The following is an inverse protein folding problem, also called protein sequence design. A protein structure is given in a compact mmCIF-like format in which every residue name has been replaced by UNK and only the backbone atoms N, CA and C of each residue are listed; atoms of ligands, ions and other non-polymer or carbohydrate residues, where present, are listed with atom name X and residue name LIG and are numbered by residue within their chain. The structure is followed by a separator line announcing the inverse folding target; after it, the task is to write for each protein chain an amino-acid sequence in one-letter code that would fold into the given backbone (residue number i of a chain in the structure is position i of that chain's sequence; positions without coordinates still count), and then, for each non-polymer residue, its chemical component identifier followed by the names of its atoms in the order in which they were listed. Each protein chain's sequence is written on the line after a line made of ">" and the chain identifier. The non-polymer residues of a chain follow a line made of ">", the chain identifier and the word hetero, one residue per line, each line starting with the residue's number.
data_IF_292892400931
#
_entry.id   IF_292892400931
#
_cell.length_a   1.000
_cell.length_b   1.000
_cell.length_c   1.000
_cell.angle_alpha   90.00
_cell.angle_beta   90.00
_cell.angle_gamma   90.00
#
_symmetry.space_group_name_H-M   'P 1'
#
loop_
_entity.id
_entity.type
_entity.pdbx_description
1 polymer ?
#
# COMPACT_ATOMS: atom_id res chain seq x y z
N UNK A 1 -41.39 -18.12 89.40
CA UNK A 1 -41.31 -18.97 88.12
C UNK A 1 -41.14 -18.50 86.66
N UNK A 2 -39.50 -18.06 86.36
CA UNK A 2 -39.64 -17.54 85.15
C UNK A 2 -38.95 -18.57 84.02
N UNK A 3 -39.71 -18.35 82.98
CA UNK A 3 -38.95 -19.53 82.13
C UNK A 3 -37.82 -19.18 81.24
N UNK A 4 -37.38 -20.18 80.91
CA UNK A 4 -35.84 -19.72 80.44
C UNK A 4 -36.40 -19.94 78.76
N UNK A 5 -35.48 -18.83 77.92
CA UNK A 5 -36.11 -18.62 76.70
C UNK A 5 -35.03 -19.62 76.00
N UNK A 6 -35.01 -20.38 74.75
CA UNK A 6 -34.09 -21.36 74.65
C UNK A 6 -33.10 -20.32 73.75
N UNK A 7 -31.83 -20.74 73.88
CA UNK A 7 -30.42 -20.24 73.17
C UNK A 7 -31.16 -20.60 71.62
N UNK A 8 -30.49 -19.19 70.86
CA UNK A 8 -31.07 -20.02 69.49
C UNK A 8 -29.53 -20.90 69.12
N UNK A 9 -29.67 -21.91 68.10
CA UNK A 9 -28.67 -22.43 67.86
C UNK A 9 -27.75 -21.75 66.70
N UNK A 10 -26.51 -22.09 66.73
CA UNK A 10 -25.42 -21.88 66.17
C UNK A 10 -25.46 -21.82 64.21
N UNK A 11 -25.85 -20.32 63.47
CA UNK A 11 -26.24 -20.57 62.27
C UNK A 11 -24.95 -21.50 61.61
N UNK A 12 -24.84 -22.29 61.21
CA UNK A 12 -23.73 -22.86 60.05
C UNK A 12 -23.11 -21.88 58.96
N UNK A 13 -22.02 -21.38 59.21
CA UNK A 13 -21.32 -20.48 57.95
C UNK A 13 -21.79 -21.12 56.31
N UNK A 14 -22.21 -19.92 55.98
CA UNK A 14 -22.85 -19.99 54.16
C UNK A 14 -21.59 -20.80 53.75
N UNK A 15 -22.11 -21.45 52.82
CA UNK A 15 -20.56 -22.20 51.60
C UNK A 15 -19.46 -21.24 51.02
N UNK A 16 -18.80 -20.63 51.32
CA UNK A 16 -17.23 -20.00 50.84
C UNK A 16 -17.57 -20.42 49.52
N UNK A 17 -18.12 -19.91 48.36
CA UNK A 17 -17.70 -20.59 47.06
C UNK A 17 -16.02 -20.70 46.84
N UNK A 18 -15.42 -21.21 46.45
CA UNK A 18 -13.51 -21.92 46.32
C UNK A 18 -13.29 -20.32 45.08
N UNK A 19 -12.74 -19.54 46.09
CA UNK A 19 -12.12 -18.27 45.53
C UNK A 19 -11.20 -18.71 43.63
N UNK A 20 -10.95 -19.98 43.65
CA UNK A 20 -10.00 -20.32 42.46
C UNK A 20 -11.14 -19.91 41.01
N UNK A 21 -12.27 -20.17 40.79
CA UNK A 21 -13.09 -19.86 39.97
C UNK A 21 -13.38 -18.71 39.52
N UNK A 22 -13.32 -17.65 40.35
CA UNK A 22 -13.62 -16.40 40.41
C UNK A 22 -12.24 -15.68 39.18
N UNK A 23 -11.27 -16.48 39.92
CA UNK A 23 -9.80 -15.60 39.64
C UNK A 23 -9.55 -16.13 38.03
N UNK A 24 -9.72 -17.21 37.45
CA UNK A 24 -9.40 -17.80 36.32
C UNK A 24 -10.04 -17.18 35.23
N UNK A 25 -11.92 -16.67 35.67
CA UNK A 25 -12.29 -15.74 34.82
C UNK A 25 -12.37 -14.46 34.37
N UNK A 26 -11.87 -14.01 35.71
CA UNK A 26 -11.10 -12.57 35.82
C UNK A 26 -9.63 -12.84 34.81
N UNK A 27 -8.69 -13.40 34.74
CA UNK A 27 -7.34 -13.99 33.92
C UNK A 27 -8.17 -13.79 32.67
N UNK A 28 -8.84 -14.59 32.33
CA UNK A 28 -9.20 -15.25 30.80
C UNK A 28 -9.41 -13.79 29.97
N UNK A 29 -10.41 -12.80 31.35
CA UNK A 29 -10.94 -12.07 29.93
C UNK A 29 -10.35 -10.66 29.86
N UNK A 30 -9.02 -10.61 30.92
CA UNK A 30 -8.07 -9.71 31.07
C UNK A 30 -7.41 -9.78 29.88
N UNK A 31 -6.59 -11.08 29.86
CA UNK A 31 -6.09 -11.86 28.45
C UNK A 31 -6.90 -11.43 27.43
N UNK A 32 -8.17 -11.71 27.10
CA UNK A 32 -9.05 -11.49 25.96
C UNK A 32 -9.00 -10.06 25.55
N UNK A 33 -9.20 -8.91 26.31
CA UNK A 33 -8.83 -7.91 26.37
C UNK A 33 -7.81 -6.88 25.90
N UNK A 34 -7.00 -7.57 26.39
CA UNK A 34 -5.69 -6.98 26.67
C UNK A 34 -5.09 -7.39 24.56
N UNK A 35 -5.66 -8.88 24.18
CA UNK A 35 -5.20 -9.03 22.84
C UNK A 35 -6.10 -8.21 22.08
N UNK A 36 -7.43 -8.45 22.32
CA UNK A 36 -8.47 -7.44 21.45
C UNK A 36 -7.53 -6.05 20.99
N UNK A 37 -7.04 -5.12 22.08
CA UNK A 37 -6.66 -4.13 22.11
C UNK A 37 -5.08 -4.34 21.43
N UNK A 38 -4.40 -4.80 21.55
CA UNK A 38 -3.03 -5.60 21.01
C UNK A 38 -3.83 -5.49 19.52
N UNK A 39 -4.37 -6.27 19.13
CA UNK A 39 -4.97 -6.68 17.48
C UNK A 39 -5.21 -5.19 17.17
N UNK A 40 -6.15 -4.29 17.65
CA UNK A 40 -6.81 -3.31 17.09
C UNK A 40 -5.56 -1.70 16.77
N UNK A 41 -4.40 -2.10 18.05
CA UNK A 41 -3.74 -1.23 17.13
C UNK A 41 -2.12 -1.66 16.30
N UNK A 42 -2.23 -3.25 16.28
CA UNK A 42 -1.75 -3.55 15.07
C UNK A 42 -2.46 -3.15 13.37
N UNK A 43 -3.46 -3.53 13.78
CA UNK A 43 -4.46 -3.24 12.76
C UNK A 43 -4.47 -1.68 12.13
N UNK A 44 -4.45 -1.19 13.05
CA UNK A 44 -4.21 1.14 12.89
C UNK A 44 -3.25 1.10 12.38
N UNK A 45 -2.28 0.46 12.86
CA UNK A 45 -0.81 0.85 12.74
C UNK A 45 -0.50 0.45 11.02
N UNK A 46 -0.47 -0.71 11.03
CA UNK A 46 -0.87 -1.47 9.05
C UNK A 46 -1.66 -0.70 8.60
N UNK A 47 -2.84 -0.49 8.72
CA UNK A 47 -3.90 0.79 7.60
C UNK A 47 -3.01 1.79 7.67
N UNK A 48 -2.60 2.84 8.72
CA UNK A 48 -1.74 3.80 8.50
C UNK A 48 -0.52 3.81 7.58
N UNK A 49 0.56 2.70 7.94
CA UNK A 49 1.54 2.26 7.43
C UNK A 49 1.18 1.75 5.90
N UNK A 50 0.15 1.24 4.86
CA UNK A 50 -0.38 1.01 4.22
C UNK A 50 -0.70 2.47 3.04
N UNK A 51 -1.76 3.03 3.92
CA UNK A 51 -1.91 4.33 3.32
C UNK A 51 -0.85 5.61 3.16
N UNK A 52 0.41 5.19 3.81
CA UNK A 52 1.55 6.32 4.24
C UNK A 52 2.25 6.00 3.01
N UNK A 53 2.46 4.74 3.13
CA UNK A 53 3.60 4.11 1.96
C UNK A 53 3.06 4.20 0.55
N UNK A 54 1.66 4.01 0.31
CA UNK A 54 0.48 4.53 -0.89
C UNK A 54 1.00 6.26 -1.42
N UNK A 55 0.83 6.75 -0.43
CA UNK A 55 0.63 8.50 -0.92
C UNK A 55 2.32 8.54 -0.99
N UNK A 56 3.61 8.25 -0.53
CA UNK A 56 4.45 8.59 -0.50
C UNK A 56 5.41 8.04 -2.00
N UNK A 57 5.09 6.74 -2.71
CA UNK A 57 4.95 5.98 -3.65
C UNK A 57 4.00 6.94 -5.10
N UNK A 58 2.96 7.16 -4.64
CA UNK A 58 2.40 8.28 -6.01
C UNK A 58 3.15 9.49 -6.40
N UNK A 59 3.73 10.01 -5.15
CA UNK A 59 4.38 11.16 -5.22
C UNK A 59 5.87 10.96 -5.72
N UNK A 60 6.51 10.18 -5.18
CA UNK A 60 7.80 9.72 -6.13
C UNK A 60 7.54 9.23 -7.36
N UNK A 61 6.32 8.72 -7.58
CA UNK A 61 6.11 8.35 -9.53
C UNK A 61 6.14 9.39 -10.03
N UNK A 62 5.08 10.57 -9.19
CA UNK A 62 5.30 11.84 -10.00
C UNK A 62 5.93 12.64 -10.25
N UNK A 63 7.00 12.77 -9.36
CA UNK A 63 8.69 13.47 -9.72
C UNK A 63 9.40 12.22 -10.34
N UNK A 64 9.30 11.09 -10.36
CA UNK A 64 10.00 10.39 -11.27
C UNK A 64 9.58 10.97 -13.09
N UNK A 65 8.14 10.75 -13.39
CA UNK A 65 7.99 11.07 -14.53
C UNK A 65 8.01 12.26 -14.69
N UNK A 66 8.14 13.14 -14.53
CA UNK A 66 8.60 15.03 -13.99
C UNK A 66 10.08 14.70 -14.96
N UNK A 67 10.89 14.22 -13.99
CA UNK A 67 12.11 13.91 -14.27
C UNK A 67 12.45 13.39 -15.87
N UNK A 68 11.76 12.41 -16.24
CA UNK A 68 12.19 11.62 -17.40
C UNK A 68 11.33 13.07 -18.49
N UNK A 69 10.15 13.20 -18.30
CA UNK A 69 9.30 13.94 -18.83
C UNK A 69 10.23 15.52 -19.78
N UNK A 70 11.57 15.87 -18.36
CA UNK A 70 12.28 16.90 -18.91
C UNK A 70 13.19 16.41 -19.19
N UNK A 71 13.91 15.26 -19.05
CA UNK A 71 14.85 14.78 -19.63
C UNK A 71 14.69 14.28 -21.29
N UNK A 72 13.47 13.65 -21.29
CA UNK A 72 13.34 13.26 -22.84
C UNK A 72 12.86 14.42 -23.95
N UNK A 73 12.34 15.38 -23.43
CA UNK A 73 11.79 17.25 -24.18
C UNK A 73 12.77 17.13 -25.32
N UNK A 74 13.95 17.00 -25.40
CA UNK A 74 15.28 17.37 -26.51
C UNK A 74 14.72 16.13 -27.66
N UNK A 75 14.78 14.91 -27.05
CA UNK A 75 14.74 14.05 -28.18
C UNK A 75 13.51 13.67 -28.85
N UNK A 76 12.40 14.12 -27.82
CA UNK A 76 11.02 14.60 -28.81
C UNK A 76 11.14 15.25 -29.53
N UNK A 77 11.84 16.77 -29.11
CA UNK A 77 12.10 18.00 -30.20
C UNK A 77 12.67 17.81 -31.26
N UNK A 78 13.59 16.78 -31.46
CA UNK A 78 14.22 16.61 -32.61
C UNK A 78 13.60 15.26 -33.08
N UNK A 79 12.81 14.90 -32.98
CA UNK A 79 12.46 13.69 -33.31
C UNK A 79 13.55 12.61 -33.61
N UNK A 80 14.43 12.32 -32.55
CA UNK A 80 14.79 11.52 -32.09
C UNK A 80 14.64 10.22 -31.42
N UNK A 81 14.19 9.17 -32.37
CA UNK A 81 13.27 7.76 -31.61
C UNK A 81 14.77 7.32 -31.03
N UNK A 82 16.15 7.09 -31.46
CA UNK A 82 16.78 6.33 -30.96
C UNK A 82 17.40 6.92 -29.53
N UNK A 83 17.36 7.93 -29.67
CA UNK A 83 17.82 8.49 -28.35
C UNK A 83 16.45 8.64 -27.35
N UNK A 84 15.35 8.70 -27.87
CA UNK A 84 14.41 8.51 -26.76
C UNK A 84 13.77 7.03 -25.91
N UNK A 85 14.44 6.00 -27.06
CA UNK A 85 14.27 4.70 -26.49
C UNK A 85 15.64 4.48 -25.51
N UNK A 86 16.88 5.04 -25.79
CA UNK A 86 18.20 4.74 -25.09
C UNK A 86 17.48 5.25 -23.73
N UNK A 87 17.27 6.78 -23.67
CA UNK A 87 16.72 7.18 -22.54
C UNK A 87 15.30 6.22 -21.67
N UNK A 88 14.32 5.97 -22.04
CA UNK A 88 13.21 5.02 -21.82
C UNK A 88 14.24 3.61 -21.37
N UNK A 89 15.48 3.60 -21.80
CA UNK A 89 16.01 1.86 -21.56
C UNK A 89 16.62 2.29 -20.03
N UNK A 90 16.84 3.37 -19.72
CA UNK A 90 17.56 3.84 -18.66
C UNK A 90 16.38 3.25 -17.36
N UNK A 91 15.39 2.92 -17.24
CA UNK A 91 14.28 3.08 -16.26
C UNK A 91 14.11 1.67 -16.00
N UNK A 92 15.10 0.65 -16.93
CA UNK A 92 15.35 -0.94 -16.84
C UNK A 92 16.18 -1.45 -15.57
N UNK A 93 16.91 0.13 -14.82
CA UNK A 93 17.02 -0.12 -13.77
C UNK A 93 16.29 -0.23 -12.38
N UNK A 94 15.12 0.32 -12.59
CA UNK A 94 13.92 0.34 -11.52
C UNK A 94 13.32 -0.98 -11.79
N UNK A 95 13.02 -1.88 -10.74
CA UNK A 95 12.59 -3.21 -10.46
C UNK A 95 11.10 -2.75 -11.42
N UNK A 96 10.31 -1.78 -10.21
CA UNK A 96 9.13 -1.43 -10.64
C UNK A 96 8.24 -1.10 -11.54
N UNK A 97 9.30 -0.74 -12.68
CA UNK A 97 8.43 -0.30 -14.03
C UNK A 97 9.04 -1.02 -14.46
N UNK A 98 7.66 -1.41 -15.02
CA UNK A 98 7.33 -2.48 -16.22
C UNK A 98 7.25 -2.12 -17.36
N UNK A 99 6.70 -0.66 -17.28
CA UNK A 99 6.87 -0.11 -19.26
C UNK A 99 6.68 1.25 -18.95
N UNK A 100 7.53 2.04 -19.97
CA UNK A 100 7.70 3.07 -20.14
C UNK A 100 7.06 3.64 -21.99
N UNK A 101 6.27 4.21 -21.94
CA UNK A 101 6.17 5.07 -23.66
C UNK A 101 6.37 6.41 -23.68
N UNK A 102 6.40 7.01 -24.54
CA UNK A 102 6.30 8.65 -25.50
C UNK A 102 5.41 8.22 -26.57
N UNK A 103 4.20 9.28 -26.52
CA UNK A 103 3.30 9.42 -27.57
C UNK A 103 3.52 10.75 -27.74
N UNK A 104 3.56 11.26 -29.15
CA UNK A 104 3.34 12.55 -29.95
C UNK A 104 2.07 13.49 -29.46
N UNK A 105 1.93 14.16 -30.16
CA UNK A 105 0.40 15.29 -29.94
C UNK A 105 -0.83 14.53 -30.32
N UNK A 106 -0.59 13.62 -31.03
CA UNK A 106 -1.52 12.98 -31.87
C UNK A 106 -1.78 11.74 -30.73
N UNK A 107 -1.42 11.40 -30.35
CA UNK A 107 -0.92 10.21 -29.22
C UNK A 107 -0.91 8.96 -29.80
N UNK A 108 0.16 8.85 -30.67
CA UNK A 108 0.58 7.78 -31.51
C UNK A 108 1.94 8.02 -30.82
N UNK A 109 2.45 6.58 -30.64
CA UNK A 109 3.43 5.88 -29.91
C UNK A 109 5.16 6.65 -31.04
N UNK A 110 5.57 7.09 -30.14
CA UNK A 110 7.00 7.68 -30.62
C UNK A 110 8.59 6.65 -30.04
N UNK A 111 7.62 6.62 -28.93
CA UNK A 111 8.95 5.90 -28.36
C UNK A 111 8.28 4.85 -27.20
N UNK A 112 9.29 3.75 -26.54
CA UNK A 112 9.11 2.60 -25.85
C UNK A 112 10.09 2.12 -25.20
N UNK A 113 9.46 1.45 -23.89
CA UNK A 113 10.38 0.81 -23.28
C UNK A 113 9.36 -0.31 -22.60
N UNK A 114 9.44 -1.54 -22.67
CA UNK A 114 8.99 -2.81 -21.99
C UNK A 114 9.71 -3.72 -21.77
N UNK A 115 9.63 -4.11 -20.17
CA UNK A 115 10.57 -5.01 -19.45
C UNK A 115 10.44 -6.83 -19.72
N UNK A 116 9.02 -7.09 -19.99
CA UNK A 116 9.06 -8.51 -20.42
C UNK A 116 7.69 -8.15 -21.70
N UNK A 117 8.02 -8.28 -22.69
CA UNK A 117 7.48 -8.85 -24.00
C UNK A 117 5.96 -8.35 -23.53
N UNK A 118 5.30 -7.46 -23.17
CA UNK A 118 4.15 -7.43 -22.57
C UNK A 118 3.03 -6.88 -24.03
N UNK A 119 2.33 -7.87 -25.08
CA UNK A 119 1.76 -7.80 -25.99
C UNK A 119 0.33 -6.61 -25.85
N UNK A 120 0.42 -6.28 -24.37
CA UNK A 120 -0.82 -5.63 -24.52
C UNK A 120 -0.54 -4.40 -24.04
N UNK A 121 1.01 -3.58 -24.77
CA UNK A 121 0.88 -2.13 -24.28
C UNK A 121 0.27 -1.43 -25.41
N UNK A 122 0.18 -0.16 -25.14
CA UNK A 122 -0.72 0.59 -26.27
C UNK A 122 -0.17 1.38 -27.08
N UNK A 123 -0.27 0.75 -28.41
CA UNK A 123 0.35 1.60 -29.16
C UNK A 123 -0.30 3.02 -29.33
N UNK A 124 -1.22 3.44 -28.81
CA UNK A 124 -1.91 4.77 -28.73
C UNK A 124 -2.24 5.29 -27.18
N UNK A 125 -1.90 6.27 -26.51
CA UNK A 125 -2.34 6.96 -25.71
C UNK A 125 -3.85 6.71 -25.47
N UNK A 126 -4.92 6.52 -26.41
CA UNK A 126 -5.79 6.34 -25.75
C UNK A 126 -6.66 5.52 -25.67
N UNK A 127 -5.53 4.28 -26.13
CA UNK A 127 -5.58 2.55 -26.21
C UNK A 127 -5.20 2.59 -24.47
N UNK A 128 -4.48 3.34 -24.05
CA UNK A 128 -4.05 3.23 -22.86
C UNK A 128 -5.42 3.95 -22.05
N UNK A 129 -6.21 4.62 -22.60
CA UNK A 129 -7.05 5.08 -21.55
C UNK A 129 -6.98 5.75 -20.73
N UNK A 130 -6.25 6.49 -21.05
CA UNK A 130 -5.46 7.95 -20.08
C UNK A 130 -6.23 8.85 -20.61
N UNK A 131 -7.02 9.29 -21.75
CA UNK A 131 -7.60 10.64 -22.09
C UNK A 131 -7.89 11.24 -21.19
N UNK A 132 -7.25 12.14 -21.02
CA UNK A 132 -7.08 13.32 -19.85
C UNK A 132 -6.85 12.98 -18.45
N UNK A 133 -6.79 11.64 -17.99
CA UNK A 133 -6.42 10.88 -17.09
C UNK A 133 -4.82 11.50 -16.72
N UNK A 134 -4.86 12.18 -15.60
CA UNK A 134 -2.88 11.88 -15.46
C UNK A 134 -1.98 10.89 -14.60
N UNK A 135 -2.99 9.98 -13.87
CA UNK A 135 -3.20 9.03 -12.93
C UNK A 135 -4.31 7.97 -13.19
N UNK A 136 -4.13 6.65 -13.13
CA UNK A 136 -4.70 5.77 -12.62
C UNK A 136 -4.06 4.29 -11.72
N UNK A 137 -4.55 4.41 -10.65
CA UNK A 137 -3.89 4.04 -9.97
C UNK A 137 -5.23 2.49 -9.61
N UNK A 138 -4.39 1.39 -10.40
CA UNK A 138 -5.37 0.10 -9.70
C UNK A 138 -4.77 -0.92 -8.71
N UNK A 139 -4.71 -1.87 -8.75
CA UNK A 139 -4.81 -2.66 -7.45
C UNK A 139 -3.33 -3.51 -7.49
N UNK A 140 -2.98 -3.85 -8.85
CA UNK A 140 -1.56 -4.57 -9.17
C UNK A 140 -0.48 -3.59 -9.94
N UNK A 141 -0.97 -2.27 -10.49
CA UNK A 141 -0.50 -1.72 -11.46
C UNK A 141 -0.81 -0.12 -11.23
N UNK A 142 0.08 0.89 -11.24
CA UNK A 142 0.27 1.77 -11.20
C UNK A 142 0.59 2.76 -12.46
N UNK A 143 -0.33 3.61 -13.28
CA UNK A 143 -0.56 4.11 -14.60
C UNK A 143 -0.14 5.78 -14.41
N UNK A 144 0.80 6.10 -14.87
CA UNK A 144 1.15 7.55 -14.97
C UNK A 144 1.14 8.42 -16.12
N UNK A 145 0.45 9.04 -16.77
CA UNK A 145 0.96 9.81 -17.74
C UNK A 145 1.26 11.74 -17.59
N UNK A 146 2.37 12.13 -17.94
CA UNK A 146 2.68 12.97 -17.85
C UNK A 146 3.13 14.36 -18.87
N UNK A 147 2.38 15.31 -19.50
CA UNK A 147 2.84 16.03 -20.75
C UNK A 147 4.30 16.60 -20.61
N UNK A 148 5.01 16.53 -21.51
CA UNK A 148 6.35 16.55 -22.18
C UNK A 148 6.42 18.29 -22.82
N UNK A 149 7.13 19.15 -20.90
CA UNK A 149 7.32 20.17 -21.51
C UNK A 149 7.67 20.13 -23.34
N UNK A 150 7.29 21.74 -23.41
CA UNK A 150 7.54 22.22 -24.97
C UNK A 150 8.74 23.35 -25.05
N UNK A 151 9.50 23.73 -26.33
CA UNK A 151 10.41 25.08 -25.76
C UNK A 151 10.15 25.82 -24.52
N UNK A 152 10.76 26.38 -23.46
CA UNK A 152 10.65 27.38 -22.91
C UNK A 152 10.04 28.63 -23.69
N UNK A 153 8.54 29.03 -23.03
CA UNK A 153 8.23 30.13 -23.64
C UNK A 153 6.81 29.63 -24.56
N UNK A 154 6.17 27.85 -24.60
CA UNK A 154 5.33 27.30 -25.47
C UNK A 154 4.53 26.62 -23.96
N UNK A 155 3.38 27.24 -24.51
CA UNK A 155 2.37 26.37 -23.85
C UNK A 155 1.74 25.01 -24.48
N UNK A 156 2.54 24.41 -25.34
CA UNK A 156 1.78 23.46 -26.15
C UNK A 156 2.74 22.40 -25.33
N UNK A 157 2.87 21.53 -24.95
CA UNK A 157 3.54 19.98 -24.61
C UNK A 157 3.79 19.13 -25.97
N UNK A 158 5.07 18.74 -25.84
CA UNK A 158 5.66 17.75 -27.09
C UNK A 158 5.16 16.71 -27.28
N UNK A 159 4.11 16.01 -26.54
CA UNK A 159 3.44 14.78 -26.26
C UNK A 159 3.36 14.81 -24.96
N UNK A 160 3.01 13.01 -24.40
CA UNK A 160 2.66 12.64 -23.69
C UNK A 160 3.50 11.54 -22.66
N UNK A 161 4.58 11.29 -21.72
CA UNK A 161 5.15 10.61 -21.55
C UNK A 161 4.31 9.81 -20.51
N UNK A 162 4.17 8.24 -20.74
CA UNK A 162 3.29 7.06 -20.13
C UNK A 162 4.19 6.12 -19.73
N UNK A 163 4.46 5.86 -17.95
CA UNK A 163 4.63 5.06 -17.59
C UNK A 163 4.37 3.97 -16.74
N UNK A 164 4.19 2.68 -16.48
CA UNK A 164 3.73 1.87 -16.08
C UNK A 164 4.50 0.80 -15.08
N UNK A 165 3.61 1.38 -13.81
CA UNK A 165 4.65 0.71 -12.63
C UNK A 165 3.65 -0.65 -12.18
N UNK A 166 4.65 -1.25 -11.00
CA UNK A 166 3.62 -2.75 -10.59
C UNK A 166 4.08 -2.59 -9.03
N UNK A 167 2.64 -2.76 -8.55
CA UNK A 167 2.68 -2.12 -7.38
C UNK A 167 2.79 -4.23 -6.46
N UNK A 168 3.24 -4.77 -7.38
CA UNK A 168 2.91 -6.15 -6.66
C UNK A 168 4.34 -6.19 -5.70
N UNK A 169 5.14 -5.27 -5.25
CA UNK A 169 6.55 -5.90 -4.36
C UNK A 169 5.56 -5.19 -3.56
N UNK A 170 4.68 -3.76 -3.33
CA UNK A 170 4.29 -2.95 -2.20
C UNK A 170 3.56 -4.15 -1.60
N UNK A 171 2.89 -5.08 -1.99
CA UNK A 171 1.72 -6.01 -1.59
C UNK A 171 2.37 -7.54 -0.78
N UNK A 172 3.40 -7.47 -1.98
CA UNK A 172 4.71 -8.59 -0.76
C UNK A 172 5.02 -8.13 0.70
N UNK A 173 5.62 -7.18 0.47
CA UNK A 173 6.20 -6.59 1.87
C UNK A 173 5.10 -6.20 2.64
N UNK A 174 3.87 -5.68 2.68
CA UNK A 174 3.23 -5.66 3.22
C UNK A 174 2.43 -7.26 3.87
N UNK A 175 2.14 -7.93 3.21
CA UNK A 175 1.72 -9.09 3.38
C UNK A 175 2.78 -9.72 4.68
N UNK A 176 3.78 -9.89 4.24
CA UNK A 176 5.53 -9.71 4.93
C UNK A 176 5.26 -10.13 6.44
N UNK A 177 5.06 -8.06 6.80
CA UNK A 177 4.87 -7.40 7.58
C UNK A 177 3.49 -8.11 8.54
N UNK A 178 2.35 -7.92 7.35
CA UNK A 178 1.02 -8.54 8.60
C UNK A 178 1.40 -9.76 8.92
N UNK A 179 2.15 -11.12 8.31
CA UNK A 179 2.02 -12.20 9.11
C UNK A 179 2.80 -11.67 10.18
N UNK A 180 4.03 -11.12 10.16
CA UNK A 180 5.10 -10.91 11.54
C UNK A 180 4.25 -10.43 12.60
N UNK A 181 3.73 -8.96 12.46
CA UNK A 181 2.71 -8.57 13.46
C UNK A 181 1.74 -9.43 13.96
N UNK A 182 0.91 -10.58 13.20
CA UNK A 182 0.09 -11.39 13.38
C UNK A 182 0.80 -12.82 14.75
N UNK A 183 2.02 -13.40 13.86
CA UNK A 183 2.72 -13.78 14.34
C UNK A 183 3.20 -13.67 16.10
N UNK A 184 3.63 -12.38 16.20
CA UNK A 184 4.11 -11.84 17.32
C UNK A 184 2.72 -11.83 18.32
N UNK A 185 1.63 -11.25 17.65
CA UNK A 185 0.20 -11.07 18.48
C UNK A 185 -0.03 -12.49 19.18
N UNK A 186 0.24 -13.53 18.34
CA UNK A 186 -0.31 -14.79 18.98
C UNK A 186 0.27 -15.49 19.76
N UNK A 187 2.24 -15.30 19.47
CA UNK A 187 3.04 -15.82 20.79
C UNK A 187 2.64 -15.13 21.97
N UNK A 188 2.57 -13.55 21.63
CA UNK A 188 2.24 -13.02 23.24
C UNK A 188 0.78 -13.55 23.88
N UNK A 189 -0.59 -13.91 23.47
CA UNK A 189 -1.01 -14.69 23.83
C UNK A 189 -0.80 -15.64 24.45
N UNK A 190 -0.18 -16.91 23.16
CA UNK A 190 0.29 -17.79 24.11
C UNK A 190 1.51 -18.27 25.54
N UNK A 191 1.87 -17.38 25.48
CA UNK A 191 2.69 -16.26 26.57
C UNK A 191 1.88 -16.21 27.93
N UNK A 192 0.40 -15.94 27.54
CA UNK A 192 0.02 -15.21 28.91
C UNK A 192 -1.28 -16.14 29.39
N UNK A 193 -1.13 -17.47 28.64
CA UNK A 193 -2.13 -18.52 28.85
C UNK A 193 -1.59 -19.58 29.72
#
# INVERSE_FOLDING_TARGET
>A
MTPLQPTPAPQAPAPLLPPILLSSRLVATGILSAGLALLTVVLALTAMDYWSTRSSMLQDSRVEAAIVADNISAAVMFRDTGTANEMLGALRSSSMVLAAGVYDNDGVLFAHYVRDRDPAFPTTLRAAGMNGALERSGWERLEIARAIPGAVGTANPLGTLYIRKSMRELHTRLALRFASALLVAVCAIGVAT
#
